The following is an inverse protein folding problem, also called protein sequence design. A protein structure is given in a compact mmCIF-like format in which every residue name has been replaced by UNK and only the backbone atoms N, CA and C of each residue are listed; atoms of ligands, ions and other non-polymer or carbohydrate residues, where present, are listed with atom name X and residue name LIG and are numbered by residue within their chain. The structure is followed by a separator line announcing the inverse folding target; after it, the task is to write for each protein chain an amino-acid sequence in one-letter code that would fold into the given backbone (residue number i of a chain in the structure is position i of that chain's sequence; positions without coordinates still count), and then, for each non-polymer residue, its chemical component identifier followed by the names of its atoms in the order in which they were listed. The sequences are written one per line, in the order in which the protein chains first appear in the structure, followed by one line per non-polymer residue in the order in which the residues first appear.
data_IF_972756417835
#
_entry.id   IF_972756417835
#
_cell.length_a   1.000
_cell.length_b   1.000
_cell.length_c   1.000
_cell.angle_alpha   90.00
_cell.angle_beta   90.00
_cell.angle_gamma   90.00
#
_symmetry.space_group_name_H-M   'P 1'
#
loop_
_entity.id
_entity.type
_entity.pdbx_description
1 polymer ?
#
# COMPACT_ATOMS: atom_id res chain seq x y z
N UNK A 1 -13.83 8.48 -30.43
CA UNK A 1 -14.08 7.82 -29.13
C UNK A 1 -12.38 6.54 -29.30
N UNK A 2 -11.94 6.53 -28.08
CA UNK A 2 -10.96 5.95 -28.20
C UNK A 2 -11.04 4.27 -27.08
N UNK A 3 -10.95 3.22 -27.72
CA UNK A 3 -11.14 2.36 -25.73
C UNK A 3 -9.93 1.13 -26.20
N UNK A 4 -9.91 0.59 -24.68
CA UNK A 4 -8.41 -0.39 -24.59
C UNK A 4 -9.15 -1.69 -24.51
N UNK A 5 -8.67 -2.43 -25.27
CA UNK A 5 -9.21 -3.95 -24.95
C UNK A 5 -8.06 -4.71 -24.61
N UNK A 6 -8.08 -5.21 -23.09
CA UNK A 6 -7.19 -6.18 -22.39
C UNK A 6 -7.64 -7.37 -21.97
N UNK A 7 -7.10 -8.29 -21.92
CA UNK A 7 -7.45 -9.58 -21.17
C UNK A 7 -8.49 -9.43 -20.35
N UNK A 8 -9.07 -10.35 -20.41
CA UNK A 8 -10.12 -10.63 -18.94
C UNK A 8 -9.31 -11.38 -17.80
N UNK A 9 -8.90 -10.73 -16.94
CA UNK A 9 -8.06 -10.97 -15.40
C UNK A 9 -9.41 -10.97 -14.37
N UNK A 10 -8.92 -11.88 -12.98
CA UNK A 10 -9.83 -11.57 -11.97
C UNK A 10 -9.07 -10.70 -11.18
N UNK A 11 -10.22 -10.50 -9.90
CA UNK A 11 -10.41 -9.28 -8.93
C UNK A 11 -9.25 -9.02 -7.76
N UNK A 12 -9.15 -8.45 -7.04
CA UNK A 12 -8.23 -7.74 -6.19
C UNK A 12 -7.72 -9.24 -5.90
N UNK A 13 -6.20 -9.15 -5.28
CA UNK A 13 -5.62 -10.42 -4.46
C UNK A 13 -6.04 -10.61 -3.24
N UNK A 14 -6.54 -9.65 -2.56
CA UNK A 14 -6.78 -9.93 -1.33
C UNK A 14 -7.64 -11.08 -0.98
N UNK A 15 -8.62 -11.56 -1.53
CA UNK A 15 -9.49 -12.96 -1.44
C UNK A 15 -9.36 -14.28 -2.37
N UNK A 16 -9.18 -14.89 -1.67
CA UNK A 16 -8.68 -14.90 -0.43
C UNK A 16 -7.42 -14.69 -0.36
N UNK A 17 -6.79 -14.42 1.21
CA UNK A 17 -5.41 -13.97 1.27
C UNK A 17 -4.77 -14.77 1.33
N UNK A 18 -2.79 -14.36 1.26
CA UNK A 18 -1.83 -15.25 1.14
C UNK A 18 -2.27 -16.33 2.60
N UNK A 19 -2.43 -17.90 2.01
CA UNK A 19 -2.04 -18.79 3.20
C UNK A 19 -0.38 -19.40 3.41
N UNK A 20 0.20 -18.70 2.66
CA UNK A 20 1.96 -18.73 2.65
C UNK A 20 2.37 -17.42 3.03
N UNK A 21 3.56 -17.95 3.29
CA UNK A 21 4.73 -16.66 3.18
C UNK A 21 5.32 -16.56 1.55
N UNK A 22 5.44 -17.99 0.74
CA UNK A 22 5.85 -18.21 -0.44
C UNK A 22 4.70 -17.47 -1.30
N UNK A 23 3.64 -17.37 -1.11
CA UNK A 23 2.34 -16.62 -1.51
C UNK A 23 2.88 -15.01 -1.60
N UNK A 24 2.77 -14.75 -0.33
CA UNK A 24 3.12 -13.16 0.34
C UNK A 24 4.03 -12.64 -0.28
N UNK A 25 5.32 -13.25 -0.19
CA UNK A 25 6.74 -12.98 -1.13
C UNK A 25 6.43 -12.82 -2.39
N UNK A 26 5.99 -14.02 -3.38
CA UNK A 26 5.52 -13.96 -4.59
C UNK A 26 4.47 -12.72 -4.82
N UNK A 27 4.25 -12.36 -4.10
CA UNK A 27 3.05 -11.16 -4.69
C UNK A 27 4.15 -9.84 -4.35
N UNK A 28 4.56 -9.63 -3.12
CA UNK A 28 5.40 -8.25 -2.81
C UNK A 28 6.84 -8.56 -4.17
N UNK A 29 7.77 -10.04 -4.21
CA UNK A 29 8.23 -9.17 -5.88
C UNK A 29 7.87 -9.00 -7.02
N UNK A 30 6.42 -10.07 -7.56
CA UNK A 30 6.15 -9.06 -8.67
C UNK A 30 5.81 -7.96 -8.69
N UNK A 31 4.86 -7.52 -7.67
CA UNK A 31 4.62 -5.73 -7.66
C UNK A 31 6.14 -5.23 -7.80
N UNK A 32 6.70 -5.60 -6.54
CA UNK A 32 7.92 -4.54 -7.34
C UNK A 32 9.08 -4.80 -8.68
N UNK A 33 8.86 -5.62 -9.14
CA UNK A 33 9.30 -6.19 -10.45
C UNK A 33 8.76 -5.11 -10.85
N UNK A 34 7.08 -5.29 -11.43
CA UNK A 34 6.29 -4.14 -12.33
C UNK A 34 6.37 -2.94 -11.42
N UNK A 35 6.51 -2.72 -10.65
CA UNK A 35 6.81 -1.52 -10.36
C UNK A 35 8.51 -0.86 -10.94
N UNK A 36 9.44 -1.69 -10.58
CA UNK A 36 10.76 -1.66 -10.93
C UNK A 36 10.70 -0.81 -12.77
N UNK A 37 9.70 -2.33 -13.53
CA UNK A 37 9.74 -1.83 -14.86
C UNK A 37 9.05 -0.96 -15.44
N UNK A 38 7.92 -0.12 -14.54
CA UNK A 38 7.08 1.01 -14.81
C UNK A 38 8.30 2.16 -14.65
N UNK A 39 9.03 2.27 -13.69
CA UNK A 39 9.63 3.66 -13.07
C UNK A 39 10.83 3.57 -14.23
N UNK A 40 11.33 2.58 -14.63
CA UNK A 40 12.77 2.16 -15.43
C UNK A 40 12.13 2.95 -17.32
N UNK A 41 10.65 3.09 -17.25
CA UNK A 41 10.05 3.31 -18.53
C UNK A 41 9.69 4.70 -18.42
N UNK A 42 9.78 5.49 -16.81
CA UNK A 42 9.43 6.99 -16.61
C UNK A 42 8.13 7.24 -16.49
N UNK A 43 7.54 5.91 -16.36
CA UNK A 43 5.97 5.46 -15.29
C UNK A 43 5.91 5.91 -14.33
N UNK A 44 5.06 6.81 -13.58
CA UNK A 44 4.75 6.59 -12.05
C UNK A 44 3.43 6.02 -12.50
N UNK A 45 2.71 5.52 -11.60
CA UNK A 45 1.43 5.33 -11.62
C UNK A 45 0.47 6.29 -10.80
N UNK A 46 0.62 6.68 -9.44
CA UNK A 46 0.00 7.29 -8.98
C UNK A 46 -1.04 7.16 -7.95
N UNK A 47 -1.34 5.76 -8.45
CA UNK A 47 -2.69 4.85 -7.95
C UNK A 47 -2.58 3.97 -7.62
N UNK A 48 -1.54 3.31 -6.48
CA UNK A 48 -1.20 1.76 -6.64
C UNK A 48 -2.00 1.52 -5.31
N UNK A 49 -2.79 0.50 -5.31
CA UNK A 49 -3.60 -0.03 -4.30
C UNK A 49 -3.85 -1.54 -4.60
N UNK A 50 -4.72 -1.99 -3.90
CA UNK A 50 -5.29 -3.83 -3.69
C UNK A 50 -5.86 -3.42 -4.91
N UNK A 51 -6.59 -2.54 -5.21
CA UNK A 51 -7.82 -2.56 -5.92
C UNK A 51 -7.84 -2.16 -7.34
N UNK A 52 -6.23 -1.92 -8.10
CA UNK A 52 -5.69 -1.60 -8.97
C UNK A 52 -4.48 -2.56 -9.30
N UNK A 53 -4.72 -3.69 -8.17
CA UNK A 53 -3.56 -4.91 -8.62
C UNK A 53 -4.69 -6.03 -9.15
N UNK A 54 -4.88 -6.96 -10.19
CA UNK A 54 -5.63 -7.93 -10.74
C UNK A 54 -4.86 -9.17 -10.70
N UNK A 55 -5.69 -10.30 -11.06
CA UNK A 55 -4.32 -10.98 -10.71
C UNK A 55 -4.81 -12.41 -12.17
N UNK A 56 -3.82 -13.21 -12.99
CA UNK A 56 -4.49 -14.32 -13.80
C UNK A 56 -5.47 -15.18 -13.96
N UNK A 57 -6.21 -14.75 -12.24
CA UNK A 57 -7.20 -16.27 -11.99
C UNK A 57 -8.82 -15.90 -12.11
N UNK A 58 -9.34 -16.65 -13.27
CA UNK A 58 -10.86 -15.90 -12.72
C UNK A 58 -11.88 -16.75 -12.16
N UNK A 59 -12.66 -16.12 -11.16
CA UNK A 59 -13.46 -16.90 -10.04
C UNK A 59 -12.76 -17.20 -9.33
N UNK A 60 -13.44 -17.36 -8.42
CA UNK A 60 -13.27 -17.86 -6.76
C UNK A 60 -11.49 -18.67 -6.72
N UNK A 61 -10.98 -18.59 -5.66
CA UNK A 61 -9.55 -18.65 -5.81
C UNK A 61 -9.81 -19.68 -4.80
N UNK A 62 -9.49 -20.92 -4.60
CA UNK A 62 -9.67 -22.19 -3.99
C UNK A 62 -8.08 -22.18 -3.20
N UNK A 63 -8.09 -22.33 -1.86
CA UNK A 63 -6.85 -22.50 -1.14
C UNK A 63 -5.73 -23.39 -1.70
N UNK A 64 -6.31 -24.22 -2.15
CA UNK A 64 -5.31 -24.99 -2.94
C UNK A 64 -4.82 -25.10 -4.52
N UNK A 65 -4.99 -23.57 -5.12
CA UNK A 65 -5.35 -23.26 -6.39
C UNK A 65 -3.71 -22.54 -6.83
N UNK A 66 -3.35 -21.87 -5.63
CA UNK A 66 -2.36 -21.21 -5.35
C UNK A 66 -0.93 -22.04 -5.60
N UNK A 67 -0.91 -23.24 -5.16
CA UNK A 67 0.20 -24.24 -4.85
C UNK A 67 0.24 -25.43 -6.26
N UNK A 68 -0.53 -24.84 -7.12
CA UNK A 68 -0.75 -26.22 -8.58
C UNK A 68 -0.53 -25.26 -9.94
N UNK A 69 -0.97 -23.73 -9.73
CA UNK A 69 -0.75 -23.04 -10.79
C UNK A 69 0.33 -21.56 -10.04
N UNK A 70 1.31 -21.11 -11.11
CA UNK A 70 1.32 -20.06 -10.82
C UNK A 70 0.73 -18.80 -11.49
N UNK A 71 0.78 -17.75 -9.81
CA UNK A 71 -0.47 -16.72 -9.68
C UNK A 71 0.78 -15.60 -10.33
N UNK A 72 0.04 -14.99 -11.05
CA UNK A 72 0.35 -13.41 -11.81
C UNK A 72 -0.10 -12.07 -10.84
N UNK A 73 0.48 -11.13 -10.73
CA UNK A 73 0.01 -9.87 -10.42
C UNK A 73 -0.08 -8.87 -11.35
N UNK A 74 -1.06 -7.76 -11.39
CA UNK A 74 -0.90 -6.99 -12.90
C UNK A 74 -1.24 -5.65 -12.28
N UNK A 75 -0.41 -4.35 -12.43
CA UNK A 75 -1.34 -3.25 -12.57
C UNK A 75 -2.18 -2.68 -13.59
N UNK A 76 -3.04 -2.28 -13.05
CA UNK A 76 -4.36 -1.88 -13.91
C UNK A 76 -4.52 -0.52 -13.61
N UNK A 77 -5.36 0.13 -13.95
CA UNK A 77 -5.87 1.21 -13.91
C UNK A 77 -4.51 2.80 -13.80
N UNK A 78 -3.92 2.97 -15.12
CA UNK A 78 -3.48 3.88 -15.24
C UNK A 78 -3.80 5.43 -15.86
N UNK A 79 -5.13 6.12 -15.31
CA UNK A 79 -5.91 7.15 -15.55
C UNK A 79 -4.86 7.94 -15.07
N UNK A 80 -4.09 8.04 -13.58
CA UNK A 80 -3.77 9.09 -13.16
C UNK A 80 -1.94 9.01 -13.00
N UNK A 81 -1.45 7.98 -14.18
CA UNK A 81 -0.03 7.50 -14.32
C UNK A 81 0.04 9.28 -15.29
N UNK A 82 1.35 9.36 -14.45
CA UNK A 82 2.43 10.07 -15.61
C UNK A 82 3.96 9.18 -16.13
N UNK A 83 4.12 9.94 -17.35
CA UNK A 83 4.91 9.50 -18.23
C UNK A 83 5.99 10.57 -18.65
N UNK A 84 7.15 10.61 -18.49
CA UNK A 84 8.14 11.68 -18.66
C UNK A 84 9.06 11.26 -19.61
N UNK A 85 9.05 11.93 -21.03
CA UNK A 85 10.30 11.46 -22.07
C UNK A 85 11.77 11.28 -21.39
N UNK A 86 12.45 10.45 -22.10
CA UNK A 86 13.76 9.49 -21.62
C UNK A 86 14.52 10.97 -22.33
N UNK A 87 14.23 12.09 -22.44
CA UNK A 87 15.20 13.09 -22.85
C UNK A 87 15.20 14.71 -21.63
N UNK A 88 14.37 14.66 -20.77
CA UNK A 88 13.71 15.43 -19.65
C UNK A 88 14.74 14.86 -18.36
N UNK A 89 15.19 15.95 -18.25
CA UNK A 89 16.39 15.87 -17.04
C UNK A 89 15.79 15.23 -15.48
N UNK A 90 16.14 14.17 -14.61
CA UNK A 90 15.86 13.71 -14.01
C UNK A 90 15.36 14.92 -12.64
N UNK A 91 15.78 15.75 -12.64
CA UNK A 91 15.61 17.15 -11.45
C UNK A 91 13.51 16.94 -12.16
N UNK A 92 13.60 17.67 -13.06
CA UNK A 92 12.28 18.11 -14.01
C UNK A 92 11.29 17.00 -14.00
N UNK A 93 11.63 15.58 -13.26
CA UNK A 93 10.32 14.58 -13.22
C UNK A 93 9.75 14.68 -11.63
N UNK A 94 8.98 15.45 -11.54
CA UNK A 94 8.58 15.96 -10.44
C UNK A 94 6.79 16.37 -11.03
N UNK A 95 5.98 16.23 -9.83
CA UNK A 95 4.36 16.66 -10.10
C UNK A 95 3.92 17.34 -8.90
N UNK A 96 3.18 18.25 -9.22
CA UNK A 96 2.28 19.01 -7.51
C UNK A 96 1.09 18.62 -7.44
N UNK A 97 0.92 18.97 -5.79
CA UNK A 97 -0.63 18.45 -5.44
C UNK A 97 -1.03 16.96 -5.89
N UNK A 98 -2.65 16.46 -5.61
CA UNK A 98 -2.85 15.27 -5.78
C UNK A 98 -3.24 15.09 -7.37
N UNK A 99 -3.10 13.72 -7.73
CA UNK A 99 -3.71 12.94 -9.24
C UNK A 99 -4.74 13.90 -9.52
N UNK A 100 -5.66 13.59 -8.59
CA UNK A 100 -7.18 14.12 -8.96
C UNK A 100 -7.09 15.59 -9.34
N UNK A 101 -6.55 16.28 -8.55
CA UNK A 101 -6.41 17.63 -8.62
C UNK A 101 -6.35 18.16 -9.89
N UNK A 102 -5.02 17.57 -10.24
CA UNK A 102 -3.97 18.10 -11.65
C UNK A 102 -5.02 17.25 -12.80
N UNK A 103 -5.65 16.43 -12.58
CA UNK A 103 -6.12 15.91 -13.93
C UNK A 103 -7.78 16.76 -13.99
N UNK A 104 -8.53 16.55 -12.84
CA UNK A 104 -10.09 16.71 -13.31
C UNK A 104 -10.43 17.93 -12.50
N UNK A 105 -9.99 18.75 -11.61
CA UNK A 105 -9.88 19.69 -10.82
C UNK A 105 -8.61 20.85 -10.46
N UNK A 106 -8.08 21.12 -11.26
CA UNK A 106 -6.86 22.30 -11.36
C UNK A 106 -6.83 23.16 -10.55
N UNK A 107 -7.92 23.84 -10.09
CA UNK A 107 -8.40 24.96 -9.32
C UNK A 107 -9.41 25.04 -8.37
N UNK A 108 -9.47 23.74 -8.17
CA UNK A 108 -10.11 22.81 -6.58
C UNK A 108 -9.27 23.22 -5.78
N UNK A 109 -9.95 23.99 -4.28
CA UNK A 109 -8.83 23.79 -3.45
C UNK A 109 -8.70 22.25 -2.60
N UNK A 110 -7.15 22.48 -1.69
CA UNK A 110 -6.19 21.34 -1.58
C UNK A 110 -7.79 20.52 -0.35
N UNK A 111 -8.17 21.24 0.25
CA UNK A 111 -8.83 20.60 0.92
C UNK A 111 -10.04 19.33 0.39
N UNK A 112 -10.59 20.11 -0.50
CA UNK A 112 -12.04 19.25 -1.47
C UNK A 112 -11.22 18.54 -2.44
N UNK A 113 -9.79 18.43 -3.08
CA UNK A 113 -9.54 17.18 -3.77
C UNK A 113 -8.86 16.03 -2.58
N UNK A 114 -8.43 16.39 -1.57
CA UNK A 114 -7.94 15.52 -0.74
C UNK A 114 -9.27 14.69 -0.44
N UNK A 115 -10.38 15.35 -0.04
CA UNK A 115 -11.41 14.74 0.06
C UNK A 115 -12.10 14.00 -1.16
N UNK A 116 -11.72 13.65 -2.04
CA UNK A 116 -12.36 13.40 -3.42
C UNK A 116 -11.43 11.84 -3.61
N UNK A 117 -9.78 11.90 -3.56
CA UNK A 117 -8.98 11.62 -3.89
C UNK A 117 -8.85 9.71 -3.56
N UNK A 118 -9.50 9.35 -2.54
CA UNK A 118 -10.24 8.41 -2.26
C UNK A 118 -9.45 7.37 -1.92
N UNK A 119 -7.90 8.29 -2.26
CA UNK A 119 -6.69 7.55 -1.35
C UNK A 119 -6.09 7.88 -0.23
N UNK A 120 -5.21 7.24 0.60
CA UNK A 120 -4.30 7.82 1.31
C UNK A 120 -2.85 8.76 0.70
N UNK A 121 -3.16 9.63 1.11
CA UNK A 121 -2.09 10.16 0.04
C UNK A 121 -0.57 10.30 0.77
N UNK A 122 0.51 9.92 0.16
CA UNK A 122 1.63 10.25 0.63
C UNK A 122 1.82 11.29 1.21
N UNK A 123 2.48 12.21 1.81
CA UNK A 123 2.94 13.03 2.90
C UNK A 123 3.58 13.94 1.92
N UNK A 124 4.15 13.81 1.03
CA UNK A 124 4.37 15.01 0.19
C UNK A 124 3.65 15.03 -1.19
N UNK A 125 2.45 14.43 -1.11
CA UNK A 125 1.43 15.07 -2.36
C UNK A 125 0.35 16.11 -1.36
N UNK A 126 0.35 15.86 -0.07
CA UNK A 126 0.12 16.95 0.72
C UNK A 126 0.33 18.74 0.54
N UNK A 127 1.88 18.53 0.36
CA UNK A 127 2.71 19.62 0.19
C UNK A 127 2.23 20.51 -1.10
N UNK A 128 2.71 21.71 -1.29
CA UNK A 128 2.40 22.66 -2.47
C UNK A 128 3.62 22.74 -2.77
N UNK A 129 4.55 21.89 -2.51
CA UNK A 129 6.27 21.64 -3.10
C UNK A 129 6.35 20.33 -3.84
N UNK A 130 6.91 20.83 -5.42
CA UNK A 130 7.19 19.61 -6.36
C UNK A 130 7.57 18.55 -5.74
N UNK A 131 7.37 17.32 -6.29
CA UNK A 131 7.45 15.89 -5.38
C UNK A 131 7.72 14.90 -6.53
N UNK A 132 8.27 13.75 -6.26
CA UNK A 132 9.36 12.84 -7.10
C UNK A 132 7.93 11.74 -7.15
N UNK A 133 7.12 11.82 -8.34
CA UNK A 133 5.96 11.01 -8.49
C UNK A 133 6.41 9.21 -8.37
N UNK A 134 7.57 8.91 -8.47
CA UNK A 134 7.94 7.31 -8.17
C UNK A 134 8.20 6.93 -6.94
N UNK A 135 8.87 7.83 -6.01
CA UNK A 135 8.44 8.11 -4.66
C UNK A 135 7.28 7.88 -3.81
N UNK A 136 6.22 8.74 -4.39
CA UNK A 136 4.86 8.54 -3.83
C UNK A 136 4.24 6.90 -4.19
N UNK A 137 4.60 6.44 -5.44
CA UNK A 137 4.35 5.44 -6.10
C UNK A 137 5.07 4.36 -5.09
N UNK A 138 6.60 4.20 -4.51
CA UNK A 138 6.65 3.42 -3.18
C UNK A 138 6.06 3.15 -2.10
N UNK A 139 5.57 4.80 -1.76
CA UNK A 139 5.20 4.64 -0.70
C UNK A 139 3.50 4.56 -0.51
N UNK A 140 2.58 4.15 -1.73
CA UNK A 140 1.11 3.82 -2.25
C UNK A 140 1.43 2.34 -2.15
N UNK A 141 2.37 1.89 -2.59
CA UNK A 141 3.04 0.64 -3.00
C UNK A 141 2.55 -0.20 -1.22
N UNK A 142 2.40 0.63 -0.19
CA UNK A 142 2.89 0.09 1.07
C UNK A 142 1.54 -1.40 1.76
N UNK A 143 2.80 -2.40 1.97
CA UNK A 143 1.72 -4.06 1.93
C UNK A 143 1.28 -3.99 3.22
N UNK A 144 0.03 -4.82 3.30
CA UNK A 144 -0.62 -5.05 4.61
C UNK A 144 0.63 -5.11 6.13
N UNK A 145 -0.21 -4.52 7.01
CA UNK A 145 0.61 -4.57 8.05
C UNK A 145 1.73 -5.89 8.89
N UNK A 146 2.39 -5.98 8.04
CA UNK A 146 3.44 -7.83 8.08
C UNK A 146 3.27 -7.99 9.48
N UNK A 147 3.13 -7.30 10.83
CA UNK A 147 3.22 -7.64 12.12
C UNK A 147 1.49 -8.37 12.31
N UNK A 148 0.66 -7.88 11.74
CA UNK A 148 -0.49 -8.53 11.86
C UNK A 148 -0.98 -9.84 11.20
N UNK A 149 -0.24 -9.98 9.95
CA UNK A 149 0.08 -11.60 9.64
C UNK A 149 1.17 -12.56 10.17
N UNK A 150 2.30 -11.71 10.36
CA UNK A 150 2.90 -12.86 11.41
C UNK A 150 2.28 -13.50 12.84
N UNK A 151 1.33 -12.62 13.24
CA UNK A 151 1.14 -12.73 14.60
C UNK A 151 0.07 -13.74 14.48
N UNK A 152 -1.43 -13.82 12.97
CA UNK A 152 -1.88 -14.65 13.29
C UNK A 152 -0.91 -15.86 12.80
N UNK A 153 0.27 -16.00 12.42
CA UNK A 153 0.94 -17.39 12.35
C UNK A 153 1.44 -18.32 13.14
N UNK A 154 1.53 -17.87 14.51
CA UNK A 154 1.97 -18.01 15.45
C UNK A 154 1.18 -18.49 16.31
N UNK A 155 0.36 -17.54 15.89
CA UNK A 155 -1.37 -18.30 16.61
C UNK A 155 -1.77 -19.35 16.01
N UNK A 156 -1.00 -19.91 14.88
CA UNK A 156 -1.76 -21.43 14.04
C UNK A 156 0.01 -22.30 14.14
N UNK A 157 0.58 -22.13 14.60
CA UNK A 157 1.87 -22.47 14.39
C UNK A 157 1.81 -24.40 14.71
N UNK A 158 1.99 -25.49 14.39
CA UNK A 158 2.44 -26.63 14.08
C UNK A 158 2.79 -26.91 15.78
N UNK A 159 3.56 -26.63 16.40
CA UNK A 159 4.03 -26.76 17.59
C UNK A 159 2.98 -26.22 18.80
N UNK A 160 3.01 -26.52 19.67
CA UNK A 160 1.84 -26.11 20.27
C UNK A 160 2.36 -25.06 21.47
N UNK A 161 3.57 -25.22 22.11
CA UNK A 161 4.64 -24.34 22.98
C UNK A 161 5.31 -22.81 22.51
N UNK A 162 4.62 -22.98 20.89
CA UNK A 162 4.86 -21.53 20.59
C UNK A 162 3.86 -20.86 20.48
N UNK A 163 2.81 -21.09 20.35
CA UNK A 163 1.59 -20.25 20.08
C UNK A 163 1.29 -18.98 21.25
N UNK A 164 0.87 -17.89 21.41
CA UNK A 164 1.29 -17.39 22.35
C UNK A 164 -0.20 -17.55 22.85
N UNK A 165 -0.43 -17.00 24.42
CA UNK A 165 -1.63 -17.12 24.77
C UNK A 165 -2.59 -16.47 24.08
N UNK A 166 -4.02 -16.58 24.37
CA UNK A 166 -4.55 -15.19 24.44
C UNK A 166 -4.37 -13.86 24.14
N UNK A 167 -4.27 -14.07 25.97
CA UNK A 167 -3.56 -12.35 26.39
C UNK A 167 -2.40 -11.90 25.80
N UNK A 168 -1.44 -12.88 25.64
CA UNK A 168 -0.24 -12.20 24.81
C UNK A 168 -0.34 -11.30 23.37
N UNK A 169 -1.37 -12.66 22.66
CA UNK A 169 -1.24 -11.83 20.83
C UNK A 169 -2.45 -11.00 20.70
N UNK A 170 -3.54 -11.08 21.93
CA UNK A 170 -4.62 -9.31 22.37
C UNK A 170 -3.28 -7.94 22.50
N UNK A 171 -2.43 -8.18 23.26
CA UNK A 171 -1.66 -7.06 23.20
C UNK A 171 -0.90 -6.82 22.74
N UNK A 172 -0.22 -7.54 21.41
CA UNK A 172 0.66 -7.45 20.39
C UNK A 172 -0.52 -6.79 19.41
N UNK A 173 -1.46 -7.46 19.10
CA UNK A 173 -2.53 -7.15 18.17
C UNK A 173 -2.75 -5.44 18.49
N UNK A 174 -3.17 -4.96 19.80
CA UNK A 174 -3.63 -4.00 20.14
C UNK A 174 -2.51 -3.02 20.18
N UNK A 175 -0.81 -3.23 20.26
CA UNK A 175 0.58 -2.66 19.60
C UNK A 175 0.23 -2.59 18.69
N UNK A 176 0.20 -3.38 17.41
CA UNK A 176 -0.14 -2.60 16.05
C UNK A 176 -0.73 -1.88 15.86
N UNK A 177 -2.33 -2.24 16.39
CA UNK A 177 -3.26 -1.27 16.18
C UNK A 177 -3.14 0.50 16.47
N UNK A 178 -2.54 0.49 17.61
CA UNK A 178 -1.53 2.09 18.30
C UNK A 178 -0.75 2.58 17.43
N UNK A 179 -0.17 1.93 16.65
CA UNK A 179 1.29 2.58 16.18
C UNK A 179 0.37 2.57 14.67
N UNK A 180 -0.53 1.77 14.10
CA UNK A 180 -0.94 2.47 12.75
C UNK A 180 -1.94 3.79 12.86
N UNK A 181 -2.49 3.91 14.25
CA UNK A 181 -3.20 5.01 14.44
C UNK A 181 -2.89 6.18 14.78
N UNK A 182 -1.17 6.44 14.56
CA UNK A 182 -0.53 7.88 15.29
C UNK A 182 -0.32 8.90 13.79
N UNK A 183 -1.03 8.48 12.90
CA UNK A 183 -0.74 9.34 11.63
C UNK A 183 -1.16 10.78 11.58
N UNK A 184 -2.59 10.89 13.19
CA UNK A 184 -3.03 12.12 12.86
C UNK A 184 -3.26 12.61 14.54
N UNK A 185 -1.76 13.02 14.96
CA UNK A 185 -2.34 14.63 15.77
C UNK A 185 -1.11 15.17 15.98
N UNK A 186 -1.57 16.50 15.09
CA UNK A 186 -1.22 17.90 15.55
C UNK A 186 -0.91 18.11 16.16
N UNK A 187 -0.19 18.85 16.97
CA UNK A 187 -0.06 19.29 17.99
C UNK A 187 0.84 19.01 19.16
N UNK A 188 2.10 19.76 19.45
CA UNK A 188 2.65 19.95 21.35
C UNK A 188 1.87 19.97 22.03
N UNK A 189 2.11 19.37 23.00
CA UNK A 189 2.99 19.16 24.19
C UNK A 189 3.54 17.78 24.78
N UNK A 190 4.69 17.59 25.47
CA UNK A 190 5.15 16.77 26.81
C UNK A 190 5.17 17.34 27.62
N UNK A 191 3.93 16.40 28.53
CA UNK A 191 3.83 17.06 30.30
C UNK A 191 5.08 15.88 30.72
N UNK A 192 6.35 16.49 30.63
CA UNK A 192 7.47 15.62 31.84
C UNK A 192 6.80 14.80 32.74
N UNK A 193 7.60 13.56 33.54
CA UNK A 193 7.91 13.94 35.01
C UNK A 193 7.14 13.17 35.50
N UNK A 194 7.45 11.17 35.43
CA UNK A 194 7.25 10.56 36.42
C UNK A 194 8.46 11.14 37.82
N UNK A 195 7.99 11.40 38.96
CA UNK A 195 8.50 11.05 40.35
C UNK A 195 8.02 9.76 41.42
N UNK A 196 7.81 8.61 41.08
CA UNK A 196 8.87 8.21 41.50
C UNK A 196 8.72 8.20 43.44
N UNK A 197 8.16 6.75 43.56
CA UNK A 197 8.41 6.08 44.68
C UNK A 197 8.21 6.49 46.15
N UNK A 198 7.70 5.57 46.69
CA UNK A 198 7.87 4.75 47.93
C UNK A 198 7.14 5.37 49.22
N UNK A 199 7.00 4.87 50.28
CA UNK A 199 6.75 4.33 51.18
C UNK A 199 5.65 4.46 52.56
N UNK A 200 5.57 3.36 53.21
CA UNK A 200 4.71 2.04 54.26
C UNK A 200 3.26 1.96 53.76
#
# INVERSE_FOLDING_TARGET
MTFGVFPTLGESPDSPWFHTYEEAFDFVDQLLEGLSFMHSRLIAHLDISLDNILVNCIGPRKTSFQSRFKVFYYYNDFELAVYFPEQTNPAERVVSGLPTQRLYAPDATFEHVRETYGRDPAPEMLQQSPYCPFKADVWQLETPHQAIIRLFQIMSSTNPEVRPSASAALREFRSEISNTTSCELGGIVPKSGLHAMVAV
#
